data_IF_950851535367
#
_entry.id   IF_950851535367
#
_cell.length_a   1.000
_cell.length_b   1.000
_cell.length_c   1.000
_cell.angle_alpha   90.00
_cell.angle_beta   90.00
_cell.angle_gamma   90.00
#
_symmetry.space_group_name_H-M   'P 1'
#
loop_
_entity.id
_entity.type
_entity.pdbx_description
1 polymer ?
#
# COMPACT_ATOMS: atom_id res chain seq x y z
N UNK A 1 -26.82 -54.22 32.45
CA UNK A 1 -25.59 -55.27 32.83
C UNK A 1 -25.42 -56.15 32.12
N UNK A 2 -23.92 -56.27 32.29
CA UNK A 2 -23.16 -57.71 31.67
C UNK A 2 -23.16 -57.37 29.85
N UNK A 3 -22.19 -57.34 29.14
CA UNK A 3 -20.92 -57.92 29.37
C UNK A 3 -19.64 -57.21 28.90
N UNK A 4 -18.41 -57.50 28.96
CA UNK A 4 -17.10 -57.10 27.98
C UNK A 4 -16.68 -58.42 27.68
N UNK A 5 -15.92 -58.72 26.33
CA UNK A 5 -14.94 -59.63 26.40
C UNK A 5 -14.06 -59.11 25.56
N UNK A 6 -13.04 -59.44 26.42
CA UNK A 6 -11.84 -58.54 25.87
C UNK A 6 -10.84 -59.40 24.94
N UNK A 7 -10.37 -58.65 23.55
CA UNK A 7 -9.65 -60.12 23.06
C UNK A 7 -8.31 -59.50 22.92
N UNK A 8 -7.19 -59.93 23.97
CA UNK A 8 -5.96 -59.81 23.42
C UNK A 8 -5.00 -60.22 22.28
N UNK A 9 -4.64 -59.49 21.28
CA UNK A 9 -3.51 -60.17 20.23
C UNK A 9 -2.43 -59.89 20.50
N UNK A 10 -1.85 -60.94 21.38
CA UNK A 10 -0.03 -61.17 21.12
C UNK A 10 0.35 -61.77 19.95
N UNK A 11 1.45 -60.66 19.60
CA UNK A 11 2.72 -60.39 19.79
C UNK A 11 3.71 -59.51 19.46
N UNK A 12 4.94 -59.06 19.82
CA UNK A 12 5.68 -58.00 19.15
C UNK A 12 6.76 -58.10 17.86
N UNK A 13 7.15 -56.65 17.76
CA UNK A 13 7.76 -56.57 16.99
C UNK A 13 7.88 -56.85 15.19
N UNK A 14 6.49 -55.76 14.86
CA UNK A 14 6.24 -55.60 13.36
C UNK A 14 6.95 -54.41 12.64
N UNK A 15 8.41 -54.16 13.02
CA UNK A 15 9.54 -53.31 12.68
C UNK A 15 7.96 -51.71 11.86
N UNK A 16 8.40 -50.49 12.11
CA UNK A 16 8.55 -49.14 11.17
C UNK A 16 9.80 -49.56 10.32
N UNK A 17 9.47 -48.46 9.09
CA UNK A 17 10.28 -48.73 8.01
C UNK A 17 10.48 -46.92 7.44
N UNK A 18 11.30 -45.96 8.08
CA UNK A 18 11.41 -44.98 7.50
C UNK A 18 12.05 -44.71 6.40
N UNK A 19 11.75 -44.26 5.02
CA UNK A 19 12.13 -43.21 4.13
C UNK A 19 13.52 -42.91 4.48
N UNK A 20 14.56 -42.51 3.32
CA UNK A 20 15.67 -42.01 3.30
C UNK A 20 15.83 -41.09 1.68
N UNK A 21 15.58 -39.89 1.26
CA UNK A 21 16.67 -39.00 0.57
C UNK A 21 16.08 -37.70 0.76
N UNK A 22 17.15 -36.62 0.69
CA UNK A 22 17.13 -35.72 0.11
C UNK A 22 18.75 -35.31 -0.33
N UNK A 23 18.73 -34.96 -1.61
CA UNK A 23 19.63 -34.39 -2.48
C UNK A 23 20.47 -33.26 -2.18
N UNK A 24 21.51 -33.05 -2.41
CA UNK A 24 22.63 -32.22 -1.79
C UNK A 24 23.57 -32.07 -3.64
N UNK A 25 23.43 -30.84 -3.93
CA UNK A 25 24.77 -30.49 -4.87
C UNK A 25 25.73 -29.10 -4.85
N UNK A 26 26.81 -29.70 -5.09
CA UNK A 26 27.81 -28.57 -5.16
C UNK A 26 29.02 -28.73 -6.17
N UNK A 27 29.26 -27.70 -6.61
CA UNK A 27 30.36 -28.14 -7.47
C UNK A 27 31.81 -26.89 -7.51
N UNK A 28 33.18 -27.06 -7.02
CA UNK A 28 34.21 -26.41 -6.76
C UNK A 28 34.71 -26.05 -8.28
N UNK A 29 35.07 -24.97 -8.79
CA UNK A 29 36.05 -24.62 -9.49
C UNK A 29 37.11 -23.78 -9.15
N UNK A 30 37.85 -23.59 -9.51
CA UNK A 30 39.62 -22.90 -9.79
C UNK A 30 40.37 -23.75 -10.67
N UNK A 31 40.99 -22.79 -11.77
CA UNK A 31 42.26 -22.52 -11.76
C UNK A 31 42.86 -21.47 -11.91
N UNK A 32 44.81 -21.47 -11.41
CA UNK A 32 45.59 -21.22 -12.28
C UNK A 32 46.70 -20.99 -11.51
N UNK A 33 47.58 -21.52 -10.49
CA UNK A 33 49.11 -21.47 -10.77
C UNK A 33 49.94 -22.97 -10.91
N UNK A 34 51.02 -23.32 -11.49
CA UNK A 34 51.67 -22.82 -12.09
C UNK A 34 52.57 -21.82 -11.34
N UNK A 35 53.29 -22.25 -10.45
CA UNK A 35 54.82 -22.59 -10.68
C UNK A 35 55.41 -23.59 -9.78
N UNK A 36 56.18 -24.54 -9.86
CA UNK A 36 56.42 -25.52 -11.05
C UNK A 36 56.98 -26.58 -10.45
N UNK A 37 56.66 -27.80 -11.71
CA UNK A 37 57.11 -29.24 -11.19
C UNK A 37 56.63 -30.17 -10.13
N UNK A 38 55.94 -29.70 -9.23
CA UNK A 38 55.00 -30.93 -8.82
C UNK A 38 53.45 -30.12 -9.57
N UNK A 39 53.67 -29.37 -10.42
CA UNK A 39 52.51 -29.20 -11.33
C UNK A 39 52.00 -30.44 -12.74
N UNK A 40 52.52 -31.51 -12.64
CA UNK A 40 52.24 -32.81 -12.95
C UNK A 40 51.55 -33.70 -12.26
N UNK A 41 52.25 -33.98 -10.84
CA UNK A 41 51.93 -35.27 -10.22
C UNK A 41 50.87 -34.49 -9.03
N UNK A 42 50.83 -33.11 -8.36
CA UNK A 42 50.06 -32.78 -7.60
C UNK A 42 48.61 -32.23 -8.21
N UNK A 43 48.73 -31.58 -9.11
CA UNK A 43 47.51 -31.44 -10.43
C UNK A 43 46.72 -32.32 -10.67
N UNK A 44 47.25 -33.68 -10.47
CA UNK A 44 46.61 -35.04 -10.18
C UNK A 44 46.40 -35.82 -9.38
N UNK A 45 46.95 -35.11 -7.97
CA UNK A 45 46.55 -35.65 -6.36
C UNK A 45 45.27 -34.67 -5.78
N UNK A 46 45.07 -33.70 -6.58
CA UNK A 46 44.01 -32.92 -6.29
C UNK A 46 42.97 -33.33 -7.10
N UNK A 47 43.04 -33.85 -8.21
CA UNK A 47 41.18 -34.61 -8.68
C UNK A 47 41.06 -36.04 -8.03
N UNK A 48 41.44 -36.12 -6.61
CA UNK A 48 40.82 -36.56 -5.62
C UNK A 48 39.73 -35.76 -5.16
N UNK A 49 38.30 -35.34 -5.54
CA UNK A 49 37.00 -34.89 -5.10
C UNK A 49 37.46 -34.44 -3.89
N UNK A 50 37.47 -33.44 -3.54
CA UNK A 50 37.06 -32.63 -1.83
C UNK A 50 34.99 -33.27 -2.10
N UNK A 51 34.74 -33.71 -0.91
CA UNK A 51 33.82 -33.35 -0.78
C UNK A 51 33.07 -32.00 -0.90
N UNK A 52 32.00 -31.57 -1.82
CA UNK A 52 31.44 -30.75 -2.54
C UNK A 52 30.56 -30.36 -1.21
N UNK A 53 30.24 -29.04 -0.46
CA UNK A 53 29.48 -28.18 0.49
C UNK A 53 28.34 -27.94 0.24
N UNK A 54 28.23 -26.79 1.15
CA UNK A 54 26.87 -25.31 0.78
C UNK A 54 27.41 -24.13 0.98
N UNK A 55 29.05 -24.68 0.46
CA UNK A 55 29.61 -22.84 0.63
C UNK A 55 30.69 -22.80 -0.68
N UNK A 56 30.88 -23.61 -1.34
CA UNK A 56 31.59 -23.61 -3.05
C UNK A 56 30.21 -23.31 -3.64
N UNK A 57 28.82 -22.97 -3.87
CA UNK A 57 27.93 -22.94 -4.70
C UNK A 57 28.38 -21.88 -4.82
N UNK A 58 28.18 -21.43 -6.74
CA UNK A 58 27.61 -20.40 -7.10
C UNK A 58 26.35 -19.33 -6.34
N UNK A 59 26.59 -18.48 -5.82
CA UNK A 59 25.67 -17.31 -5.11
C UNK A 59 24.44 -17.61 -5.75
N UNK A 60 24.04 -17.80 -6.48
CA UNK A 60 22.75 -17.82 -7.56
C UNK A 60 21.94 -18.69 -7.15
N UNK A 61 22.80 -20.09 -6.40
CA UNK A 61 22.35 -21.41 -5.86
C UNK A 61 21.84 -20.85 -4.78
N UNK A 62 22.91 -20.15 -4.00
CA UNK A 62 22.13 -20.17 -2.47
C UNK A 62 20.95 -19.38 -2.56
N UNK A 63 20.89 -18.07 -3.01
CA UNK A 63 20.29 -17.32 -2.84
C UNK A 63 18.22 -17.91 -3.11
N UNK A 64 18.93 -18.84 -4.37
CA UNK A 64 17.93 -19.31 -5.03
C UNK A 64 16.79 -20.93 -3.86
N UNK A 65 18.18 -21.29 -2.93
CA UNK A 65 17.94 -22.31 -2.07
C UNK A 65 16.85 -21.41 -1.16
N UNK A 66 17.57 -19.70 -0.65
CA UNK A 66 16.78 -19.38 0.73
C UNK A 66 15.32 -18.72 0.09
N UNK A 67 15.50 -18.61 -1.13
CA UNK A 67 13.87 -18.37 -1.96
C UNK A 67 13.05 -19.53 -1.68
N UNK A 68 13.46 -20.48 -1.57
CA UNK A 68 12.48 -22.22 -1.38
C UNK A 68 12.42 -22.67 -0.17
N UNK A 69 13.42 -21.97 0.29
CA UNK A 69 13.43 -22.63 1.56
C UNK A 69 12.42 -22.38 2.86
N UNK A 70 11.29 -21.94 2.40
CA UNK A 70 9.82 -20.98 2.74
C UNK A 70 10.23 -20.21 4.14
N UNK A 71 9.13 -19.77 4.52
CA UNK A 71 9.07 -18.77 5.81
C UNK A 71 10.28 -19.21 6.58
N UNK A 72 10.65 -18.60 7.17
CA UNK A 72 11.97 -18.60 8.65
C UNK A 72 13.44 -19.25 8.27
N UNK A 73 13.62 -19.19 6.88
CA UNK A 73 14.86 -19.84 6.62
C UNK A 73 16.35 -19.42 7.44
N UNK A 74 16.89 -20.05 8.24
CA UNK A 74 17.85 -19.96 8.26
C UNK A 74 19.54 -19.60 8.03
N UNK A 75 19.66 -19.57 7.12
CA UNK A 75 20.82 -18.90 5.83
C UNK A 75 21.36 -17.92 5.72
N UNK A 76 20.56 -16.85 6.22
CA UNK A 76 21.29 -15.20 6.57
C UNK A 76 22.26 -15.86 7.58
N UNK A 77 21.82 -15.76 8.79
CA UNK A 77 22.23 -16.37 10.05
C UNK A 77 23.83 -17.31 10.44
N UNK A 78 23.73 -18.27 9.49
CA UNK A 78 24.57 -19.61 10.03
C UNK A 78 25.97 -19.29 9.57
N UNK A 79 26.44 -18.49 8.81
CA UNK A 79 28.26 -17.33 8.97
C UNK A 79 27.75 -16.27 7.88
N UNK A 80 29.22 -15.57 7.92
CA UNK A 80 29.31 -14.41 7.08
C UNK A 80 29.33 -14.57 5.70
N UNK A 81 29.99 -15.62 5.12
CA UNK A 81 29.73 -15.95 3.33
C UNK A 81 28.02 -15.54 3.23
N UNK A 82 27.05 -16.47 4.03
CA UNK A 82 25.85 -16.87 3.52
C UNK A 82 25.29 -14.77 3.92
N UNK A 83 25.75 -14.78 5.43
CA UNK A 83 25.11 -12.76 5.39
C UNK A 83 25.53 -12.09 4.26
N UNK A 84 26.57 -11.98 3.92
CA UNK A 84 27.15 -11.46 2.92
C UNK A 84 26.15 -11.54 1.46
N UNK A 85 25.80 -13.17 1.28
CA UNK A 85 25.17 -13.17 -0.06
C UNK A 85 24.05 -13.31 -0.16
N UNK A 86 23.04 -12.93 1.23
CA UNK A 86 21.89 -13.11 1.94
C UNK A 86 21.58 -11.47 1.89
N UNK A 87 21.92 -10.43 2.37
CA UNK A 87 21.67 -9.03 2.30
C UNK A 87 20.14 -8.92 1.89
N UNK A 88 19.39 -8.26 3.03
CA UNK A 88 18.13 -8.04 2.45
C UNK A 88 18.47 -6.65 1.24
N UNK A 89 18.24 -7.26 0.15
CA UNK A 89 18.12 -6.24 -1.20
C UNK A 89 17.01 -6.33 -1.88
N UNK A 90 16.50 -5.37 -2.13
CA UNK A 90 14.73 -5.32 -3.02
C UNK A 90 14.27 -6.68 -4.14
N UNK A 91 15.69 -7.11 -4.43
CA UNK A 91 15.42 -8.60 -4.75
C UNK A 91 15.27 -9.86 -4.08
N UNK A 92 15.88 -9.94 -2.89
CA UNK A 92 15.84 -11.22 -2.40
C UNK A 92 14.37 -10.67 -1.40
N UNK A 93 13.97 -9.52 -0.90
CA UNK A 93 12.67 -9.00 -0.55
C UNK A 93 11.52 -9.20 -1.51
N UNK A 94 11.73 -9.23 -2.61
CA UNK A 94 10.63 -9.63 -3.71
C UNK A 94 10.47 -10.99 -3.85
N UNK A 95 11.74 -11.94 -4.38
CA UNK A 95 11.39 -12.97 -4.16
C UNK A 95 11.19 -14.19 -2.95
N UNK A 96 11.25 -13.26 -1.95
CA UNK A 96 10.95 -13.91 -0.85
C UNK A 96 9.16 -13.59 -0.71
N UNK A 97 9.05 -12.50 -0.96
CA UNK A 97 7.94 -11.53 -0.73
C UNK A 97 7.19 -12.76 -1.95
N UNK A 98 7.17 -13.27 -3.16
CA UNK A 98 6.26 -13.58 -4.49
C UNK A 98 6.02 -15.58 -3.76
N UNK A 99 7.41 -16.22 -3.64
CA UNK A 99 7.51 -17.08 -2.96
C UNK A 99 6.74 -17.31 -1.79
N UNK A 100 6.62 -17.22 -0.78
CA UNK A 100 6.58 -17.25 0.50
C UNK A 100 5.27 -16.24 0.75
N UNK A 101 4.42 -15.35 0.00
CA UNK A 101 3.37 -14.72 0.48
C UNK A 101 2.41 -13.78 -0.76
N UNK A 102 2.35 -14.80 -2.31
CA UNK A 102 1.55 -15.13 -3.17
C UNK A 102 1.08 -15.78 -3.35
N UNK A 103 -0.24 -16.17 -3.64
CA UNK A 103 -0.87 -17.70 -4.28
C UNK A 103 -1.94 -17.46 -5.08
N UNK A 104 -1.94 -18.72 -5.95
CA UNK A 104 -3.49 -18.69 -6.36
C UNK A 104 -4.17 -19.66 -5.56
N UNK A 105 -5.33 -19.23 -5.22
CA UNK A 105 -6.33 -19.54 -4.40
C UNK A 105 -7.38 -20.58 -5.07
N UNK A 106 -7.45 -20.60 -6.47
CA UNK A 106 -8.14 -21.76 -6.69
C UNK A 106 -7.21 -22.60 -7.49
N UNK A 107 -6.03 -22.86 -7.50
CA UNK A 107 -5.53 -24.33 -7.91
C UNK A 107 -5.38 -25.77 -7.68
N UNK A 108 -6.53 -26.21 -7.03
CA UNK A 108 -7.01 -27.19 -6.59
C UNK A 108 -8.21 -27.72 -7.76
N UNK A 109 -8.65 -26.82 -8.27
CA UNK A 109 -9.90 -26.78 -9.17
C UNK A 109 -8.89 -26.91 -10.50
N UNK A 110 -7.71 -26.60 -10.92
CA UNK A 110 -7.19 -26.78 -12.05
C UNK A 110 -7.34 -28.43 -12.95
N UNK A 111 -7.52 -29.32 -11.82
CA UNK A 111 -7.22 -30.29 -12.52
C UNK A 111 -8.66 -30.72 -13.10
N UNK A 112 -9.55 -30.26 -12.44
CA UNK A 112 -11.16 -30.72 -12.55
C UNK A 112 -11.80 -29.76 -13.70
N UNK A 113 -11.39 -28.20 -13.85
CA UNK A 113 -11.84 -27.64 -15.26
C UNK A 113 -11.30 -27.93 -15.89
N UNK A 114 -9.82 -28.75 -15.81
CA UNK A 114 -9.12 -28.29 -17.14
C UNK A 114 -8.81 -27.38 -17.65
N UNK A 115 -10.08 -27.21 -19.26
CA UNK A 115 -10.12 -26.54 -20.51
C UNK A 115 -10.49 -24.98 -19.71
N UNK A 116 -11.25 -25.06 -18.29
CA UNK A 116 -12.37 -23.83 -18.05
C UNK A 116 -11.61 -23.43 -16.80
N UNK A 117 -10.11 -23.36 -16.35
CA UNK A 117 -9.56 -23.24 -15.24
C UNK A 117 -9.46 -21.27 -15.16
N UNK A 118 -9.35 -20.85 -13.74
CA UNK A 118 -9.18 -19.52 -14.08
C UNK A 118 -8.55 -19.43 -11.99
N UNK A 119 -7.38 -18.19 -11.94
CA UNK A 119 -6.78 -18.36 -10.75
C UNK A 119 -7.36 -17.19 -10.42
N UNK A 120 -6.97 -16.97 -9.23
CA UNK A 120 -7.53 -16.50 -7.89
C UNK A 120 -6.50 -15.72 -7.83
N UNK A 121 -5.75 -14.83 -7.52
CA UNK A 121 -4.32 -14.48 -7.12
C UNK A 121 -4.20 -13.64 -5.77
N UNK A 122 -4.11 -14.51 -4.85
CA UNK A 122 -4.49 -13.74 -3.36
C UNK A 122 -2.66 -13.62 -2.71
N UNK A 123 -2.65 -12.37 -2.80
CA UNK A 123 -1.41 -11.66 -1.67
C UNK A 123 -1.39 -12.09 -0.39
N UNK A 124 -1.29 -13.17 0.25
CA UNK A 124 -0.58 -12.88 1.47
C UNK A 124 -0.14 -12.09 2.08
N UNK A 125 -0.75 -10.64 2.33
CA UNK A 125 -1.44 -9.68 3.36
C UNK A 125 -0.39 -9.26 4.02
N UNK A 126 0.51 -10.58 4.53
CA UNK A 126 1.55 -10.62 5.66
C UNK A 126 2.83 -10.17 5.01
N UNK A 127 2.69 -9.57 4.19
CA UNK A 127 3.66 -9.43 3.47
C UNK A 127 4.05 -7.58 3.54
N UNK A 128 2.87 -7.23 3.45
CA UNK A 128 2.94 -5.26 3.96
C UNK A 128 3.52 -5.56 4.91
N UNK A 129 4.11 -6.48 5.96
CA UNK A 129 4.30 -6.87 7.32
C UNK A 129 5.85 -6.35 7.93
N UNK A 130 6.88 -6.56 6.92
CA UNK A 130 8.11 -6.78 6.84
C UNK A 130 8.66 -5.04 6.91
N UNK A 131 9.25 -4.01 7.62
CA UNK A 131 9.55 -2.72 7.42
C UNK A 131 10.16 -2.29 6.56
N UNK A 132 10.89 -3.46 5.81
CA UNK A 132 11.73 -3.38 4.64
C UNK A 132 11.17 -3.95 3.35
N UNK A 133 9.57 -4.59 3.82
CA UNK A 133 8.65 -4.61 2.68
C UNK A 133 7.67 -3.51 3.04
N UNK A 134 7.34 -2.35 4.19
CA UNK A 134 6.97 -1.45 4.30
C UNK A 134 7.82 -0.05 4.09
N UNK A 135 9.26 0.20 3.92
CA UNK A 135 10.08 0.77 3.36
C UNK A 135 10.23 -0.24 1.86
N UNK A 136 9.92 -1.24 2.10
CA UNK A 136 8.85 -1.99 0.63
C UNK A 136 7.34 -0.63 0.53
N UNK A 137 6.44 -1.54 0.67
CA UNK A 137 4.86 -1.06 1.08
C UNK A 137 4.32 0.39 1.56
N UNK A 138 5.03 0.53 2.67
CA UNK A 138 4.83 2.46 2.47
C UNK A 138 5.05 3.10 1.70
N UNK A 139 6.43 2.49 0.83
CA UNK A 139 7.32 2.87 -0.45
C UNK A 139 6.98 2.28 -1.64
N UNK A 140 6.07 1.13 -1.22
CA UNK A 140 5.85 0.12 -3.04
C UNK A 140 5.11 -0.41 -3.18
N UNK A 141 3.67 -0.48 -2.02
CA UNK A 141 2.06 -0.97 -1.53
C UNK A 141 1.48 -1.61 -3.06
N UNK A 142 2.31 -1.54 -4.51
CA UNK A 142 1.98 -1.99 -5.62
C UNK A 142 2.22 -3.61 -5.42
N UNK A 143 2.64 -4.38 -4.33
CA UNK A 143 2.30 -5.56 -4.04
C UNK A 143 0.97 -5.88 -4.16
N UNK A 144 0.58 -4.83 -3.43
CA UNK A 144 -1.13 -5.07 -3.34
C UNK A 144 -2.09 -4.89 -4.78
N UNK A 145 -1.39 -5.35 -5.66
CA UNK A 145 -1.77 -5.14 -7.15
C UNK A 145 -2.06 -6.41 -8.05
N UNK A 146 -0.97 -7.50 -7.88
CA UNK A 146 -1.17 -8.93 -8.48
C UNK A 146 -2.06 -9.64 -7.70
N UNK A 147 -2.66 -9.16 -7.34
CA UNK A 147 -3.49 -9.54 -5.94
C UNK A 147 -5.19 -8.73 -6.16
N UNK A 148 -5.62 -9.51 -7.42
CA UNK A 148 -7.06 -9.42 -7.48
C UNK A 148 -8.20 -8.87 -6.38
N UNK A 149 -7.16 -9.73 -5.09
CA UNK A 149 -7.69 -9.43 -3.79
C UNK A 149 -6.32 -9.56 -2.67
N UNK A 150 -6.48 -8.39 -2.04
CA UNK A 150 -5.21 -8.85 -0.74
C UNK A 150 -5.87 -9.39 0.30
N UNK A 151 -5.48 -10.45 0.61
CA UNK A 151 -6.18 -12.03 1.35
C UNK A 151 -5.46 -12.87 2.11
N UNK A 152 -5.79 -13.33 3.23
CA UNK A 152 -5.00 -13.75 4.06
C UNK A 152 -4.68 -15.50 3.64
N UNK A 153 -3.46 -16.16 3.58
CA UNK A 153 -3.10 -17.55 2.82
C UNK A 153 -2.10 -17.90 3.76
N UNK A 154 -2.60 -19.19 4.75
CA UNK A 154 -2.05 -19.57 5.73
C UNK A 154 -1.20 -20.95 5.08
N UNK A 155 -2.37 -21.73 4.84
CA UNK A 155 -2.21 -23.26 4.52
C UNK A 155 -2.91 -22.97 2.53
N UNK A 156 -2.25 -22.43 1.96
CA UNK A 156 -2.34 -22.85 0.59
C UNK A 156 -3.03 -24.02 0.08
N UNK A 157 -2.40 -25.10 0.16
CA UNK A 157 -3.34 -25.98 -0.09
C UNK A 157 -4.71 -26.22 0.68
N UNK A 158 -4.85 -25.79 1.74
CA UNK A 158 -6.11 -26.03 2.19
C UNK A 158 -7.26 -25.16 1.48
N UNK A 159 -6.83 -23.31 1.57
CA UNK A 159 -7.61 -22.79 0.66
C UNK A 159 -8.47 -23.36 -0.90
N UNK A 160 -7.29 -23.85 -1.34
CA UNK A 160 -6.98 -24.59 -2.62
C UNK A 160 -8.42 -25.77 -2.58
N UNK A 161 -8.05 -26.91 -1.66
CA UNK A 161 -8.73 -27.57 -1.28
C UNK A 161 -10.51 -27.56 -1.11
N UNK A 162 -10.50 -26.24 -0.33
CA UNK A 162 -11.66 -25.64 0.21
C UNK A 162 -12.78 -25.19 -1.42
N UNK A 163 -11.64 -24.30 -2.00
CA UNK A 163 -12.61 -24.00 -3.52
C UNK A 163 -12.76 -24.77 -4.40
N UNK A 164 -12.31 -25.84 -4.31
CA UNK A 164 -12.39 -27.36 -4.76
C UNK A 164 -13.57 -27.73 -4.56
N UNK A 165 -14.12 -27.98 -3.06
CA UNK A 165 -15.13 -28.35 -2.44
C UNK A 165 -16.59 -27.68 -2.59
N UNK A 166 -16.26 -26.49 -2.88
CA UNK A 166 -17.28 -25.58 -3.21
C UNK A 166 -17.98 -25.33 -4.40
N UNK A 167 -17.04 -25.79 -5.23
CA UNK A 167 -17.43 -25.85 -6.77
C UNK A 167 -18.21 -26.88 -6.94
N UNK A 168 -17.84 -27.93 -6.41
CA UNK A 168 -18.64 -29.47 -6.50
C UNK A 168 -19.63 -29.52 -5.94
N UNK A 169 -19.88 -28.61 -4.96
CA UNK A 169 -21.16 -28.93 -4.10
C UNK A 169 -22.23 -27.45 -5.15
N UNK A 170 -21.39 -26.93 -6.10
CA UNK A 170 -21.82 -25.69 -6.93
C UNK A 170 -22.15 -24.43 -6.50
N UNK A 171 -21.79 -23.98 -5.11
CA UNK A 171 -21.74 -23.13 -4.76
C UNK A 171 -21.25 -21.97 -5.45
N UNK A 172 -19.95 -21.99 -5.99
CA UNK A 172 -18.96 -21.15 -6.54
C UNK A 172 -19.30 -20.90 -7.90
N UNK A 173 -19.72 -19.71 -8.67
CA UNK A 173 -20.39 -19.84 -9.65
C UNK A 173 -19.44 -19.12 -10.61
N UNK A 174 -18.81 -18.33 -10.26
CA UNK A 174 -17.89 -17.73 -11.21
C UNK A 174 -16.15 -18.00 -10.19
N UNK A 175 -15.43 -17.72 -11.23
CA UNK A 175 -14.25 -18.09 -10.58
C UNK A 175 -13.24 -16.94 -10.14
N UNK A 176 -13.40 -15.60 -11.05
CA UNK A 176 -13.22 -14.42 -10.67
C UNK A 176 -14.52 -13.81 -9.99
N UNK A 177 -15.65 -14.46 -9.16
CA UNK A 177 -15.85 -14.67 -8.00
C UNK A 177 -14.91 -14.87 -7.18
N UNK A 178 -14.25 -13.48 -6.76
CA UNK A 178 -13.09 -13.22 -5.91
C UNK A 178 -13.22 -14.45 -4.93
N UNK A 179 -11.89 -13.93 -4.11
CA UNK A 179 -12.42 -13.96 -2.16
C UNK A 179 -13.13 -12.54 -2.28
N UNK A 180 -12.87 -11.29 -2.43
CA UNK A 180 -13.34 -10.21 -2.59
C UNK A 180 -13.99 -9.07 -4.20
N UNK A 181 -14.86 -8.19 -4.47
CA UNK A 181 -14.67 -8.03 -5.85
C UNK A 181 -15.13 -6.34 -6.16
N UNK A 182 -14.59 -5.91 -7.43
CA UNK A 182 -14.70 -4.27 -7.96
C UNK A 182 -14.94 -3.41 -9.40
N UNK A 183 -14.71 -2.61 -9.99
CA UNK A 183 -15.15 -2.18 -11.46
C UNK A 183 -14.32 -0.57 -11.83
N UNK A 184 -14.50 0.09 -12.93
CA UNK A 184 -14.24 1.19 -14.14
C UNK A 184 -14.76 2.32 -14.72
N UNK A 185 -14.62 3.93 -14.34
CA UNK A 185 -15.16 5.10 -14.94
C UNK A 185 -14.75 5.48 -16.50
N UNK A 186 -16.05 6.68 -17.19
CA UNK A 186 -16.04 7.09 -18.15
C UNK A 186 -15.72 8.29 -18.83
N UNK A 187 -15.59 9.31 -17.98
CA UNK A 187 -15.63 10.80 -18.16
C UNK A 187 -13.94 11.26 -17.80
N UNK A 188 -13.40 10.53 -17.24
CA UNK A 188 -12.15 10.71 -16.17
C UNK A 188 -11.47 10.22 -16.59
N UNK A 189 -11.52 8.61 -16.64
CA UNK A 189 -10.40 7.45 -17.03
C UNK A 189 -9.91 7.15 -15.92
N UNK A 190 -10.40 6.52 -14.63
CA UNK A 190 -10.05 6.27 -13.62
C UNK A 190 -10.69 4.73 -12.75
N UNK A 191 -10.53 4.17 -12.28
CA UNK A 191 -11.26 3.02 -11.85
C UNK A 191 -12.54 3.57 -11.14
N UNK A 192 -13.56 2.57 -10.97
CA UNK A 192 -14.41 2.42 -9.85
C UNK A 192 -14.07 1.62 -8.68
N UNK A 193 -13.51 0.55 -8.66
CA UNK A 193 -12.52 0.03 -7.99
C UNK A 193 -11.92 0.89 -7.23
N UNK A 194 -12.68 1.73 -5.93
CA UNK A 194 -12.18 2.82 -5.35
C UNK A 194 -10.94 1.98 -4.61
N UNK A 195 -9.79 2.81 -4.50
CA UNK A 195 -8.42 2.33 -3.57
C UNK A 195 -9.21 1.41 -2.37
N UNK A 196 -7.88 0.10 -2.74
CA UNK A 196 -7.96 -0.76 -1.48
C UNK A 196 -8.09 0.22 -0.15
N UNK A 197 -9.28 0.49 0.75
CA UNK A 197 -10.03 1.48 1.25
C UNK A 197 -8.70 1.65 2.13
N UNK A 198 -7.36 1.09 2.63
CA UNK A 198 -5.88 1.40 2.82
C UNK A 198 -5.34 2.55 2.10
N UNK A 199 -5.81 3.64 1.64
CA UNK A 199 -5.60 4.39 1.45
C UNK A 199 -6.71 5.66 1.60
N UNK A 200 -7.66 5.97 1.62
CA UNK A 200 -8.18 6.77 1.90
C UNK A 200 -8.40 6.58 3.60
N UNK A 201 -8.66 5.31 4.32
CA UNK A 201 -8.41 5.18 5.53
C UNK A 201 -6.79 6.20 6.14
N UNK A 202 -6.17 5.99 5.51
CA UNK A 202 -4.73 6.58 6.19
C UNK A 202 -4.67 7.94 5.99
N UNK A 203 -5.45 9.25 6.00
CA UNK A 203 -4.86 10.34 5.79
C UNK A 203 -3.92 10.99 5.62
N UNK A 204 -3.04 10.68 6.64
CA UNK A 204 -1.73 11.23 6.90
C UNK A 204 -0.59 10.58 6.08
N UNK A 205 -0.95 9.34 5.22
CA UNK A 205 -0.54 9.37 3.36
C UNK A 205 -0.78 9.53 2.80
N UNK A 206 -1.28 11.13 3.17
CA UNK A 206 -1.34 12.25 1.89
C UNK A 206 -0.51 13.62 2.39
N UNK A 207 0.48 12.95 3.45
CA UNK A 207 0.99 14.09 4.31
C UNK A 207 2.39 13.13 4.89
N UNK A 208 2.69 11.99 4.52
CA UNK A 208 3.87 11.51 4.80
C UNK A 208 4.69 11.65 3.46
N UNK A 209 4.91 13.09 3.41
CA UNK A 209 5.66 14.08 2.10
C UNK A 209 7.09 14.53 2.73
N UNK A 210 8.19 14.85 1.86
CA UNK A 210 9.30 15.64 2.45
C UNK A 210 8.83 16.89 1.11
N UNK A 211 8.16 17.84 1.92
CA UNK A 211 7.84 19.02 1.26
C UNK A 211 8.96 19.95 1.20
N UNK A 212 10.04 20.04 2.37
CA UNK A 212 11.00 20.99 2.35
C UNK A 212 12.08 19.97 1.44
N UNK A 213 12.05 19.26 0.65
CA UNK A 213 12.22 18.55 -0.89
C UNK A 213 12.39 19.48 -1.86
N UNK A 214 13.08 20.08 -2.32
CA UNK A 214 12.02 20.69 -4.14
C UNK A 214 12.97 19.64 -5.01
N UNK A 215 11.26 19.17 -5.76
CA UNK A 215 10.48 19.37 -5.69
C UNK A 215 9.84 18.11 -4.41
N UNK A 216 8.61 18.76 -3.87
CA UNK A 216 7.93 17.93 -3.03
C UNK A 216 7.79 16.23 -3.05
N UNK A 217 8.30 15.59 -1.90
CA UNK A 217 8.25 13.93 -2.36
C UNK A 217 6.94 13.86 -1.73
N UNK A 218 5.96 12.83 -2.77
CA UNK A 218 4.55 12.22 -1.73
C UNK A 218 4.80 10.78 -1.68
N UNK A 219 3.96 10.70 -0.39
CA UNK A 219 3.77 9.45 0.35
C UNK A 219 4.00 7.88 -0.99
N UNK A 220 5.03 7.58 -0.50
CA UNK A 220 5.26 6.21 -1.37
C UNK A 220 3.77 5.02 -1.67
N UNK A 221 3.01 5.18 -0.22
CA UNK A 221 2.05 4.28 -0.03
C UNK A 221 1.03 4.90 -0.80
N UNK A 222 0.32 6.03 -1.21
CA UNK A 222 -0.47 6.46 -2.21
C UNK A 222 -0.86 5.72 -3.30
N UNK A 223 0.80 6.40 -3.45
CA UNK A 223 0.91 6.26 -5.05
C UNK A 223 0.86 4.68 -5.88
N UNK A 224 1.51 4.08 -4.90
CA UNK A 224 0.91 2.65 -5.67
C UNK A 224 0.16 1.72 -4.79
N UNK A 225 -0.98 2.27 -4.55
CA UNK A 225 -2.24 1.48 -4.36
C UNK A 225 -3.18 2.46 -5.23
N UNK A 226 -2.89 3.43 -5.46
CA UNK A 226 -3.43 4.21 -6.46
C UNK A 226 -3.49 2.96 -8.35
N UNK A 227 -3.39 2.01 -8.26
CA UNK A 227 -3.25 1.01 -9.03
C UNK A 227 -4.60 0.68 -10.16
N UNK A 228 -5.30 -0.58 -8.59
CA UNK A 228 -6.22 -1.08 -8.99
C UNK A 228 -7.37 0.06 -8.95
N UNK A 229 -7.28 1.14 -8.62
CA UNK A 229 -7.78 1.85 -7.53
C UNK A 229 -7.59 3.50 -7.62
N UNK A 230 -9.07 3.87 -7.50
CA UNK A 230 -8.72 5.25 -7.87
C UNK A 230 -9.84 5.74 -7.02
N UNK A 231 -9.85 7.28 -6.19
CA UNK A 231 -10.80 8.13 -5.38
C UNK A 231 -12.27 8.43 -6.52
N UNK A 232 -13.12 7.53 -5.91
CA UNK A 232 -14.34 7.90 -6.22
C UNK A 232 -14.79 8.98 -6.17
N UNK A 233 -14.91 9.70 -4.86
CA UNK A 233 -15.40 11.09 -4.15
C UNK A 233 -14.33 11.83 -3.45
N UNK A 234 -13.12 12.27 -4.74
CA UNK A 234 -12.15 13.75 -3.95
C UNK A 234 -12.73 14.37 -3.35
N UNK A 235 -13.74 15.19 -3.42
CA UNK A 235 -14.39 16.02 -2.60
C UNK A 235 -14.34 15.45 -1.39
N UNK A 236 -15.01 14.64 -1.03
CA UNK A 236 -15.30 13.61 0.45
C UNK A 236 -13.84 13.60 1.09
N UNK A 237 -12.78 13.00 0.54
CA UNK A 237 -11.63 12.76 0.88
C UNK A 237 -10.82 14.10 0.78
N UNK A 238 -11.30 15.26 0.38
CA UNK A 238 -10.51 16.39 0.44
C UNK A 238 -11.00 17.01 2.04
N UNK A 239 -12.65 16.86 1.99
CA UNK A 239 -12.96 17.01 3.00
C UNK A 239 -12.09 16.38 4.50
N UNK A 240 -12.32 15.13 3.73
CA UNK A 240 -11.69 14.26 5.05
C UNK A 240 -10.06 14.19 5.39
N UNK A 241 -8.96 14.73 4.71
CA UNK A 241 -7.89 15.33 4.90
C UNK A 241 -7.95 16.72 5.42
N UNK A 242 -9.18 17.46 4.79
CA UNK A 242 -8.68 19.27 5.54
C UNK A 242 -9.46 18.74 6.65
N UNK A 243 -10.24 18.29 7.32
CA UNK A 243 -10.83 17.56 9.09
C UNK A 243 -9.22 17.13 9.53
N UNK A 244 -8.53 16.32 9.10
CA UNK A 244 -7.60 15.72 9.73
C UNK A 244 -6.42 16.33 9.69
N UNK A 245 -6.39 17.84 8.71
CA UNK A 245 -5.39 18.77 8.62
C UNK A 245 -5.71 20.19 9.97
N UNK A 246 -6.76 20.16 10.11
CA UNK A 246 -7.17 21.33 10.79
C UNK A 246 -7.36 20.87 12.31
N UNK A 247 -8.49 19.92 12.64
CA UNK A 247 -8.51 19.48 13.97
C UNK A 247 -7.57 18.38 14.50
N UNK A 248 -7.01 17.60 13.39
CA UNK A 248 -6.47 16.38 14.27
C UNK A 248 -4.83 16.34 13.91
N UNK A 249 -4.06 16.77 12.77
CA UNK A 249 -2.22 16.76 12.57
C UNK A 249 -1.55 17.73 13.40
N UNK A 250 -2.42 18.37 14.48
CA UNK A 250 -0.82 18.76 15.00
C UNK A 250 -0.15 17.87 16.12
N UNK A 251 -1.06 16.64 16.71
CA UNK A 251 -0.61 15.47 17.05
C UNK A 251 0.61 14.72 16.48
N UNK A 252 -0.18 14.11 15.32
CA UNK A 252 0.67 13.53 14.31
C UNK A 252 1.87 13.74 13.90
N UNK A 253 1.79 15.20 13.10
CA UNK A 253 3.27 15.28 12.20
C UNK A 253 2.98 16.96 12.87
N UNK A 254 4.21 17.54 13.94
CA UNK A 254 4.00 18.80 14.61
C UNK A 254 4.53 19.32 13.57
N UNK A 255 5.03 19.12 12.51
CA UNK A 255 5.95 19.78 11.64
C UNK A 255 4.91 20.34 10.53
N UNK A 256 3.79 19.79 10.51
CA UNK A 256 2.65 20.58 9.16
C UNK A 256 2.51 21.48 9.25
N UNK A 257 1.98 22.06 8.33
CA UNK A 257 1.53 23.68 7.93
C UNK A 257 0.78 23.92 6.84
N UNK A 258 0.05 24.52 6.74
CA UNK A 258 -1.10 24.93 5.81
C UNK A 258 -0.46 24.55 3.95
N UNK A 259 0.90 24.80 4.03
CA UNK A 259 1.23 24.47 2.70
C UNK A 259 1.27 22.76 2.54
N UNK A 260 1.51 22.01 3.82
CA UNK A 260 1.32 20.73 3.53
C UNK A 260 -0.15 20.21 2.99
N UNK A 261 -1.09 20.72 3.88
CA UNK A 261 -2.71 20.66 3.49
C UNK A 261 -2.97 20.95 2.36
N UNK A 262 -1.95 22.00 1.33
CA UNK A 262 -2.25 22.48 0.33
C UNK A 262 -1.41 21.02 -1.13
N UNK A 263 -0.21 20.82 -0.22
CA UNK A 263 0.21 19.30 -1.11
C UNK A 263 -0.69 17.72 -0.71
N UNK A 264 -1.40 17.72 0.09
CA UNK A 264 -2.11 16.65 0.85
C UNK A 264 -3.20 16.78 -0.19
N UNK A 265 -3.68 18.18 -0.49
CA UNK A 265 -5.54 18.42 -1.35
C UNK A 265 -4.60 18.26 -2.75
N UNK A 266 -3.98 18.28 -3.37
CA UNK A 266 -2.98 18.60 -4.80
C UNK A 266 -3.12 16.79 -4.88
N UNK A 267 -2.49 16.24 -3.94
CA UNK A 267 -2.73 14.82 -4.35
C UNK A 267 -3.69 13.94 -4.60
N UNK A 268 -5.35 14.38 -3.36
CA UNK A 268 -5.89 13.94 -3.69
C UNK A 268 -6.86 14.09 -5.23
N UNK A 269 -7.11 15.53 -5.03
CA UNK A 269 -7.09 15.98 -6.58
C UNK A 269 -6.63 15.24 -8.02
N UNK A 270 -5.53 15.68 -7.59
CA UNK A 270 -4.58 14.13 -8.36
C UNK A 270 -4.84 12.13 -8.66
N UNK A 271 -5.22 11.89 -7.70
CA UNK A 271 -5.49 10.57 -7.52
C UNK A 271 -6.68 10.48 -7.79
N UNK A 272 -7.78 11.01 -7.78
CA UNK A 272 -8.98 11.21 -7.98
C UNK A 272 -9.74 10.91 -9.53
N UNK A 273 -11.49 10.63 -9.51
CA UNK A 273 -11.68 10.64 -10.67
C UNK A 273 -12.88 12.27 -11.16
N UNK A 274 -11.94 13.03 -10.63
CA UNK A 274 -12.13 14.42 -11.27
C UNK A 274 -10.95 14.67 -12.72
N UNK A 275 -11.89 14.98 -14.09
CA UNK A 275 -11.13 15.35 -15.15
C UNK A 275 -10.13 16.99 -15.21
N UNK A 276 -10.93 17.86 -14.05
CA UNK A 276 -10.19 18.97 -13.68
C UNK A 276 -9.12 19.21 -12.74
N UNK A 277 -8.11 19.95 -12.53
CA UNK A 277 -7.63 20.49 -11.36
C UNK A 277 -8.29 21.05 -10.16
N UNK A 278 -9.89 20.79 -10.19
CA UNK A 278 -10.45 21.43 -9.28
C UNK A 278 -11.63 20.46 -8.55
N UNK A 279 -12.09 21.37 -7.56
CA UNK A 279 -13.66 20.73 -7.51
C UNK A 279 -14.67 20.46 -8.61
N UNK A 280 -15.38 19.77 -8.34
CA UNK A 280 -16.89 19.63 -8.84
C UNK A 280 -17.87 20.06 -8.36
N UNK A 281 -17.74 20.88 -7.14
CA UNK A 281 -19.07 21.43 -6.06
C UNK A 281 -17.57 22.68 -4.94
N UNK A 282 -18.66 23.46 -4.80
CA UNK A 282 -18.23 24.30 -3.62
C UNK A 282 -17.73 23.57 -2.29
N UNK A 283 -18.07 22.49 -1.98
CA UNK A 283 -18.39 21.62 -0.41
C UNK A 283 -16.72 21.77 0.10
N UNK A 284 -15.62 21.46 -0.60
CA UNK A 284 -14.15 21.78 0.20
C UNK A 284 -13.49 22.78 0.05
N UNK A 285 -14.48 24.19 -0.45
CA UNK A 285 -14.15 25.21 -0.19
C UNK A 285 -15.05 25.75 1.20
N UNK A 286 -15.74 25.44 0.76
CA UNK A 286 -16.99 25.68 2.16
C UNK A 286 -16.22 25.12 3.76
N UNK A 287 -15.82 23.63 3.42
CA UNK A 287 -15.58 23.13 4.72
C UNK A 287 -13.94 23.56 5.01
N UNK A 288 -13.43 23.83 4.14
CA UNK A 288 -12.20 25.18 4.44
C UNK A 288 -12.56 26.78 4.82
N UNK A 289 -13.75 27.01 4.36
CA UNK A 289 -13.92 28.46 5.29
C UNK A 289 -14.06 27.73 6.59
N UNK A 290 -15.41 27.15 6.62
CA UNK A 290 -15.53 26.82 8.28
C UNK A 290 -14.68 26.50 9.00
N UNK A 291 -13.63 25.99 8.53
CA UNK A 291 -12.17 25.36 9.39
C UNK A 291 -11.34 26.59 9.96
N UNK A 292 -11.40 27.61 8.87
CA UNK A 292 -10.75 28.87 9.22
C UNK A 292 -11.22 30.22 9.81
N UNK A 293 -13.00 30.13 10.26
CA UNK A 293 -13.71 31.25 10.63
C UNK A 293 -14.60 30.95 11.24
N UNK A 294 -15.49 29.47 11.74
CA UNK A 294 -16.16 28.85 12.40
C UNK A 294 -16.09 27.81 13.46
N UNK A 295 -15.24 26.86 13.00
CA UNK A 295 -14.61 25.94 13.53
C UNK A 295 -13.04 25.82 13.85
N UNK A 296 -12.79 26.85 14.54
CA UNK A 296 -11.22 27.36 14.90
C UNK A 296 -10.73 26.59 15.29
N UNK A 297 -9.83 26.71 15.30
CA UNK A 297 -8.99 25.24 16.39
C UNK A 297 -7.95 26.48 16.89
N UNK A 298 -7.94 25.93 18.16
CA UNK A 298 -6.62 26.32 19.43
C UNK A 298 -5.30 26.83 18.75
N UNK A 299 -5.49 25.63 17.64
CA UNK A 299 -3.28 26.08 16.77
C UNK A 299 -3.83 26.30 15.36
N UNK A 300 -4.75 26.45 15.14
CA UNK A 300 -4.94 27.48 13.65
C UNK A 300 -3.92 28.33 13.45
N UNK A 301 -3.56 29.73 14.34
CA UNK A 301 -2.28 30.32 14.22
C UNK A 301 -1.01 29.41 13.69
N UNK A 302 -1.07 28.35 13.96
CA UNK A 302 0.24 27.99 14.26
C UNK A 302 0.02 27.09 12.56
N UNK A 303 -0.99 26.77 12.44
CA UNK A 303 -0.98 25.73 10.84
C UNK A 303 -0.90 26.78 9.97
N UNK A 304 -1.81 28.08 10.41
CA UNK A 304 -1.43 29.24 9.26
C UNK A 304 0.01 29.76 9.24
N UNK A 305 1.06 29.68 10.33
CA UNK A 305 2.18 30.29 9.95
C UNK A 305 2.20 31.70 10.47
N UNK A 306 1.28 32.01 12.07
CA UNK A 306 0.81 33.20 12.23
C UNK A 306 0.43 33.23 13.39
N UNK A 307 1.51 32.17 14.38
CA UNK A 307 1.64 32.29 15.65
C UNK A 307 2.19 33.72 16.59
N UNK A 308 2.67 34.01 16.23
CA UNK A 308 3.69 35.81 16.64
C UNK A 308 2.22 36.97 15.86
N UNK A 309 1.47 36.43 15.31
CA UNK A 309 0.55 37.93 15.02
C UNK A 309 -0.39 37.73 16.13
N UNK A 310 -0.87 38.88 16.55
CA UNK A 310 -1.85 39.83 17.85
C UNK A 310 -2.82 40.36 17.08
N UNK A 311 -2.62 40.91 15.72
CA UNK A 311 -3.66 41.84 14.86
C UNK A 311 -4.77 41.00 14.57
N UNK A 312 -5.56 41.37 14.88
CA UNK A 312 -6.71 40.28 14.15
C UNK A 312 -7.10 41.08 12.65
N UNK A 313 -6.93 41.65 12.33
CA UNK A 313 -6.92 42.44 10.81
C UNK A 313 -6.13 41.59 10.04
N UNK A 314 -4.68 41.30 10.79
CA UNK A 314 -3.50 40.41 9.75
C UNK A 314 -3.90 38.92 10.15
N UNK A 315 -4.34 38.66 11.17
CA UNK A 315 -5.29 37.13 11.03
C UNK A 315 -6.50 37.09 9.89
N UNK A 316 -7.12 37.79 9.83
CA UNK A 316 -8.30 38.12 8.82
C UNK A 316 -7.83 37.91 7.59
N UNK A 317 -6.81 38.77 7.74
CA UNK A 317 -6.60 39.12 5.81
C UNK A 317 -5.53 37.96 5.68
N UNK A 318 -4.65 37.09 6.29
CA UNK A 318 -4.10 35.54 6.55
C UNK A 318 -5.10 34.29 5.80
N UNK A 319 -6.36 34.67 6.70
CA UNK A 319 -7.50 33.84 6.52
C UNK A 319 -8.25 34.25 4.42
N UNK A 320 -8.19 35.18 5.05
CA UNK A 320 -8.69 35.65 2.92
C UNK A 320 -7.41 34.84 2.09
N UNK A 321 -6.50 35.36 2.49
CA UNK A 321 -5.81 35.09 1.28
C UNK A 321 -5.24 33.73 1.27
N UNK A 322 -5.56 32.51 2.29
CA UNK A 322 -5.51 31.03 2.40
C UNK A 322 -6.68 31.06 1.45
N UNK A 323 -7.93 31.28 2.02
CA UNK A 323 -9.09 31.33 1.10
C UNK A 323 -8.94 31.62 -0.85
N UNK A 324 -8.26 32.84 -0.45
CA UNK A 324 -7.72 32.87 -1.85
C UNK A 324 -6.68 32.38 -2.91
N UNK A 325 -5.42 31.43 -1.86
CA UNK A 325 -5.00 30.42 -2.66
C UNK A 325 -5.81 28.78 -2.67
N UNK A 326 -6.93 28.90 -2.24
CA UNK A 326 -7.66 27.44 -2.06
C UNK A 326 -8.25 27.45 -3.91
N UNK A 327 -9.21 28.93 -3.55
CA UNK A 327 -10.25 29.24 -4.79
C UNK A 327 -8.96 29.09 -6.17
N UNK A 328 -8.02 29.72 -6.17
CA UNK A 328 -6.70 29.84 -7.50
C UNK A 328 -6.36 28.46 -7.47
N UNK A 329 -6.74 27.73 -6.66
CA UNK A 329 -5.76 26.15 -6.54
C UNK A 329 -6.76 25.29 -6.97
N UNK A 330 -8.28 25.12 -7.11
CA UNK A 330 -9.52 24.41 -6.56
C UNK A 330 -10.75 24.53 -6.96
N UNK A 331 -10.61 25.76 -7.58
CA UNK A 331 -11.80 26.47 -8.57
C UNK A 331 -11.83 27.13 -9.11
N UNK A 332 -10.39 27.36 -9.98
CA UNK A 332 -10.16 28.06 -10.60
C UNK A 332 -10.68 27.76 -12.58
N UNK A 333 -11.95 26.69 -11.94
CA UNK A 333 -12.34 26.06 -13.81
C UNK A 333 -13.41 26.17 -13.72
N UNK A 334 -13.91 26.74 -12.75
CA UNK A 334 -15.45 26.94 -12.68
C UNK A 334 -15.89 28.07 -11.22
N UNK A 335 -15.84 29.03 -12.04
CA UNK A 335 -16.06 29.83 -10.72
C UNK A 335 -17.57 30.55 -10.56
N UNK A 336 -18.43 29.59 -11.12
CA UNK A 336 -19.74 29.01 -10.87
C UNK A 336 -20.29 28.88 -9.26
N UNK A 337 -19.33 27.97 -8.97
CA UNK A 337 -18.96 27.27 -7.67
C UNK A 337 -19.44 28.16 -6.63
N UNK A 338 -18.64 29.48 -6.34
CA UNK A 338 -18.46 30.43 -5.70
C UNK A 338 -20.11 30.90 -5.66
N UNK A 339 -20.98 30.46 -6.03
CA UNK A 339 -22.48 31.10 -6.32
C UNK A 339 -23.17 30.47 -5.60
N UNK A 340 -22.80 29.21 -5.14
CA UNK A 340 -23.25 27.83 -4.51
C UNK A 340 -23.76 28.59 -3.28
N UNK A 341 -25.37 28.65 -2.91
CA UNK A 341 -26.27 28.89 -1.96
C UNK A 341 -25.54 28.54 -0.39
N UNK A 342 -25.20 27.34 -0.23
CA UNK A 342 -24.69 26.34 1.30
C UNK A 342 -23.43 27.51 1.14
N UNK A 343 -22.48 27.72 0.27
CA UNK A 343 -21.60 28.78 0.61
C UNK A 343 -21.77 29.92 1.22
N UNK A 344 -22.90 30.51 0.23
CA UNK A 344 -23.09 32.17 1.13
C UNK A 344 -24.26 32.21 2.25
N UNK A 345 -24.56 31.20 2.53
CA UNK A 345 -25.29 31.26 3.77
C UNK A 345 -24.34 31.10 5.38
N UNK A 346 -22.98 30.27 4.83
CA UNK A 346 -21.73 30.63 5.78
C UNK A 346 -21.03 31.45 5.61
N UNK A 347 -21.07 32.54 4.50
CA UNK A 347 -20.25 33.80 4.53
C UNK A 347 -20.96 34.67 5.29
N UNK A 348 -22.22 34.92 5.24
CA UNK A 348 -23.33 35.56 5.90
C UNK A 348 -23.34 35.32 7.57
N UNK A 349 -23.39 33.86 8.41
CA UNK A 349 -23.27 33.41 9.07
C UNK A 349 -21.54 34.69 9.54
N UNK A 350 -20.52 34.26 9.12
CA UNK A 350 -19.30 34.61 9.07
C UNK A 350 -19.12 36.23 9.22
N UNK A 351 -19.37 36.40 8.64
CA UNK A 351 -19.46 38.50 8.92
C UNK A 351 -18.15 39.04 8.41
N UNK A 352 -16.84 38.47 8.05
CA UNK A 352 -15.62 38.64 7.43
C UNK A 352 -16.21 39.87 6.32
N UNK A 353 -15.34 41.09 6.10
CA UNK A 353 -15.37 41.62 5.44
C UNK A 353 -14.39 40.96 4.01
N UNK A 354 -13.09 40.79 4.62
CA UNK A 354 -12.01 40.34 3.84
C UNK A 354 -12.19 39.07 3.00
N UNK A 355 -12.86 38.36 3.66
CA UNK A 355 -13.09 37.01 3.50
C UNK A 355 -14.44 36.84 2.04
N UNK A 356 -15.68 37.68 2.22
CA UNK A 356 -16.32 38.68 1.61
C UNK A 356 -15.72 39.07 -0.07
N UNK A 357 -15.27 39.95 0.11
CA UNK A 357 -13.84 40.55 -0.90
C UNK A 357 -13.28 39.62 -1.07
N UNK A 358 -13.06 38.61 -1.08
CA UNK A 358 -11.89 37.87 -1.49
C UNK A 358 -12.84 36.57 -2.55
N UNK A 359 -13.90 36.37 -1.82
CA UNK A 359 -14.88 35.54 -3.16
C UNK A 359 -15.81 36.16 -4.10
N UNK A 360 -16.05 37.86 -3.75
CA UNK A 360 -16.78 38.64 -4.34
C UNK A 360 -15.72 38.74 -5.78
N UNK A 361 -13.98 39.30 -5.50
CA UNK A 361 -12.84 39.59 -6.17
C UNK A 361 -12.91 38.20 -7.43
N UNK A 362 -13.24 36.61 -7.03
CA UNK A 362 -13.34 35.75 -7.86
C UNK A 362 -14.61 35.49 -8.67
N UNK A 363 -15.66 36.44 -8.55
CA UNK A 363 -16.65 36.21 -9.58
C UNK A 363 -17.85 36.41 -8.63
N UNK A 364 -17.41 35.30 -7.80
CA UNK A 364 -18.57 34.86 -6.81
C UNK A 364 -19.82 35.88 -6.42
N UNK A 365 -21.23 35.45 -6.30
CA UNK A 365 -22.25 36.40 -5.97
C UNK A 365 -23.68 35.71 -4.83
N UNK A 366 -23.95 36.09 -4.50
CA UNK A 366 -25.08 35.52 -3.99
C UNK A 366 -26.61 34.88 -4.48
N UNK A 367 -27.31 34.41 -4.18
CA UNK A 367 -28.41 34.13 -4.86
C UNK A 367 -29.71 35.15 -4.10
N UNK A 368 -30.17 35.61 -5.01
CA UNK A 368 -31.64 36.01 -3.81
C UNK A 368 -32.68 35.23 -2.87
N UNK A 369 -31.93 34.31 -2.63
CA UNK A 369 -32.41 33.45 -1.83
C UNK A 369 -31.77 33.82 -0.61
N UNK A 370 -30.53 33.33 -0.70
CA UNK A 370 -29.47 33.98 0.50
C UNK A 370 -29.05 35.57 0.95
N UNK A 371 -29.83 36.54 0.19
CA UNK A 371 -30.10 38.15 0.52
C UNK A 371 -31.47 38.29 1.70
N UNK A 372 -32.05 37.58 1.71
CA UNK A 372 -33.56 37.49 3.05
C UNK A 372 -32.57 37.14 4.30
#
# INVERSE_FOLDING_TARGET
MGYVKSGYATRPNKRAKKVREKVYYEHIRKHRHKELKSAERQANALAKKRPVRLQDLPQDVLERIFVFSGRNSPLPLLNRHFSQCLQPTPFLIEQYLRANFVSDANAALKTRLGDTYWPWYVLADCALENPMFLRYLNATPSFLNPVDEIAPVEAEDQTQQLRLQQYNEGTLKELATPLLPLEFDPATNKPLRDFPASVYEWPAIFFDNDISAKPVVYNQLLLRLHFDYAIQHPSWVAESIMHWFFLDSHGAAPRLDVNHLFFALNLIIHISVQGKRSFADSHPLAVFIDFLYVSVTPHLLQLLLCEKLDDAQLISARKAKMVSKFIRKFCSHDFGLLCEDELWVSLNAIKDHALVETITKYGGKPSFNVVK
#
